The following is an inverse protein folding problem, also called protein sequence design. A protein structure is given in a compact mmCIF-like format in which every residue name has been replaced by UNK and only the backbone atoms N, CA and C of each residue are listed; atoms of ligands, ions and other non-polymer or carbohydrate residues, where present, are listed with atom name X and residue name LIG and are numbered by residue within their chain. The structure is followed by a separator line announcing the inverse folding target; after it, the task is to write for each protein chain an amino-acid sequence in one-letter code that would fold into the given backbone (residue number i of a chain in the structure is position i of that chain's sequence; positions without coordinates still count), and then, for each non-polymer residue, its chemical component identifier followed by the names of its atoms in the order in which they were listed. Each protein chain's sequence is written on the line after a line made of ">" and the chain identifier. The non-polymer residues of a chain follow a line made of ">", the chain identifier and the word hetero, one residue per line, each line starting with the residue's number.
data_IF_036891748157
#
_entry.id   IF_036891748157
#
_cell.length_a   1.000
_cell.length_b   1.000
_cell.length_c   1.000
_cell.angle_alpha   90.00
_cell.angle_beta   90.00
_cell.angle_gamma   90.00
#
_symmetry.space_group_name_H-M   'P 1'
#
loop_
_entity.id
_entity.type
_entity.pdbx_description
1 polymer ?
#
# COMPACT_ATOMS: atom_id res chain seq x y z
N UNK A 1 19.94 17.96 -3.18
CA UNK A 1 18.69 18.26 -4.14
C UNK A 1 17.67 17.54 -3.35
N UNK A 2 16.26 18.50 -2.94
CA UNK A 2 15.42 17.95 -2.20
C UNK A 2 14.52 16.83 -3.09
N UNK A 3 14.61 15.85 -2.54
CA UNK A 3 13.29 14.62 -3.24
C UNK A 3 11.75 15.06 -3.55
N UNK A 4 11.61 14.80 -4.46
CA UNK A 4 10.21 15.42 -4.42
C UNK A 4 9.30 14.17 -3.91
N UNK A 5 8.22 14.44 -3.13
CA UNK A 5 7.22 13.76 -3.17
C UNK A 5 6.35 12.48 -3.97
N UNK A 6 6.25 11.38 -3.41
CA UNK A 6 5.66 10.54 -4.35
C UNK A 6 3.71 10.32 -4.15
N UNK A 7 3.20 10.19 -4.90
CA UNK A 7 2.18 9.92 -5.15
C UNK A 7 1.04 9.25 -5.67
N UNK A 8 0.75 7.80 -4.79
CA UNK A 8 0.30 6.99 -4.94
C UNK A 8 -1.43 6.68 -4.88
N UNK A 9 -2.25 6.02 -5.55
CA UNK A 9 -3.51 5.69 -5.22
C UNK A 9 -3.76 4.01 -4.68
N UNK A 10 -3.36 4.13 -2.86
CA UNK A 10 -3.73 2.78 -2.46
C UNK A 10 -5.21 2.32 -2.66
N UNK A 11 -5.48 1.22 -4.08
CA UNK A 11 -6.89 0.70 -4.33
C UNK A 11 -7.60 -0.33 -3.60
N UNK A 12 -7.95 -0.12 -2.15
CA UNK A 12 -8.10 -1.53 -1.43
C UNK A 12 -10.14 -1.69 -1.98
N UNK A 13 -10.04 -3.28 -1.65
CA UNK A 13 -11.27 -3.62 -1.74
C UNK A 13 -12.44 -2.93 -0.52
N UNK A 14 -13.82 -3.04 -1.23
CA UNK A 14 -14.20 -2.32 0.18
C UNK A 14 -15.04 -3.22 0.61
N UNK A 15 -14.10 -3.61 1.68
CA UNK A 15 -14.39 -4.90 2.95
C UNK A 15 -15.94 -4.75 3.97
N UNK A 16 -16.68 -3.59 3.83
CA UNK A 16 -17.42 -3.14 4.60
C UNK A 16 -18.59 -3.84 4.34
N UNK A 17 -19.17 -4.65 5.14
CA UNK A 17 -20.64 -5.61 4.75
C UNK A 17 -21.66 -4.21 5.99
N UNK A 18 -22.89 -4.17 5.41
CA UNK A 18 -23.43 -3.61 5.96
C UNK A 18 -25.16 -4.30 6.12
N UNK A 19 -25.53 -5.23 7.24
CA UNK A 19 -26.11 -5.92 7.45
C UNK A 19 -27.42 -5.29 8.55
N UNK A 20 -28.24 -4.54 7.70
CA UNK A 20 -29.52 -3.89 8.45
C UNK A 20 -28.70 -2.88 9.52
N UNK A 21 -28.71 -2.45 10.82
CA UNK A 21 -28.40 -1.81 11.94
C UNK A 21 -26.88 -2.53 12.23
N UNK A 22 -26.44 -3.59 11.56
CA UNK A 22 -25.26 -4.08 12.14
C UNK A 22 -24.11 -3.99 10.72
N UNK A 23 -22.62 -3.73 11.16
CA UNK A 23 -21.83 -3.21 9.63
C UNK A 23 -20.79 -3.92 10.61
N UNK A 24 -19.74 -4.41 9.31
CA UNK A 24 -18.87 -5.66 9.43
C UNK A 24 -17.79 -5.14 8.56
N UNK A 25 -16.57 -4.46 9.06
CA UNK A 25 -15.36 -4.47 8.33
C UNK A 25 -14.18 -5.53 9.29
N UNK A 26 -13.74 -6.21 8.43
CA UNK A 26 -12.89 -7.04 8.43
C UNK A 26 -11.31 -6.67 8.60
N UNK A 27 -11.51 -5.58 7.74
CA UNK A 27 -9.95 -4.74 7.34
C UNK A 27 -10.08 -3.91 8.69
N UNK A 28 -11.13 -2.92 9.17
CA UNK A 28 -10.68 -2.71 10.56
C UNK A 28 -10.90 -3.01 11.57
N UNK A 29 -11.46 -4.17 11.84
CA UNK A 29 -11.22 -5.42 12.99
C UNK A 29 -9.53 -5.69 12.79
N UNK A 30 -8.96 -5.78 11.92
CA UNK A 30 -7.44 -6.16 11.77
C UNK A 30 -6.99 -5.01 12.30
N UNK A 31 -7.09 -3.93 12.19
CA UNK A 31 -6.30 -3.07 12.01
C UNK A 31 -6.59 -2.14 13.49
N UNK A 32 -7.58 -2.67 13.99
CA UNK A 32 -8.11 -1.98 15.20
C UNK A 32 -9.05 -0.05 15.34
N UNK A 33 -9.10 -0.17 14.14
CA UNK A 33 -9.94 1.01 13.75
C UNK A 33 -10.07 1.52 11.94
N UNK A 34 -10.83 1.83 11.56
CA UNK A 34 -10.83 1.98 10.30
C UNK A 34 -9.33 2.39 9.32
N UNK A 35 -9.51 1.91 8.29
CA UNK A 35 -8.58 1.84 7.26
C UNK A 35 -8.43 3.19 6.89
N UNK A 36 -9.59 3.88 6.90
CA UNK A 36 -9.35 5.70 6.34
C UNK A 36 -8.66 6.46 7.47
N UNK A 37 -8.94 6.44 8.81
CA UNK A 37 -8.01 6.79 9.58
C UNK A 37 -6.68 6.40 9.79
N UNK A 38 -6.24 5.15 9.45
CA UNK A 38 -4.93 5.01 9.32
C UNK A 38 -4.16 5.69 7.92
N UNK A 39 -4.82 6.39 6.26
CA UNK A 39 -4.49 6.66 6.06
C UNK A 39 -4.47 8.01 5.68
N UNK A 40 -5.33 8.66 6.41
CA UNK A 40 -6.09 10.50 6.54
C UNK A 40 -4.88 11.20 6.66
N UNK A 41 -3.91 11.00 7.67
CA UNK A 41 -2.94 11.73 7.56
C UNK A 41 -1.88 11.70 6.22
N UNK A 42 -1.76 10.83 5.74
CA UNK A 42 -0.85 10.73 4.10
C UNK A 42 -2.00 11.10 2.83
N UNK A 43 -3.40 11.36 2.99
CA UNK A 43 -4.16 11.47 2.21
C UNK A 43 -3.77 12.69 1.46
N UNK A 44 -3.88 13.22 0.17
CA UNK A 44 -3.74 13.94 -0.72
C UNK A 44 -4.70 14.72 -1.04
N UNK A 45 -5.58 13.80 -1.25
CA UNK A 45 -7.09 14.12 -1.32
C UNK A 45 -8.09 13.06 -0.76
N UNK A 46 -9.40 14.38 -0.63
CA UNK A 46 -10.35 13.32 -0.24
C UNK A 46 -10.58 11.43 -0.95
N UNK A 47 -10.87 10.54 -0.07
CA UNK A 47 -10.79 8.71 -0.34
C UNK A 47 -12.15 8.81 -1.42
N UNK A 48 -11.67 8.47 -2.52
CA UNK A 48 -12.84 7.94 -3.73
C UNK A 48 -13.61 7.14 -3.80
N UNK A 49 -14.28 6.67 -4.36
CA UNK A 49 -14.62 4.89 -4.67
C UNK A 49 -14.76 4.90 -6.51
N UNK A 50 -14.10 3.14 -6.72
CA UNK A 50 -14.20 3.53 -8.10
C UNK A 50 -14.41 1.67 -8.34
N UNK A 51 -15.51 1.38 -9.36
CA UNK A 51 -15.80 0.34 -9.57
C UNK A 51 -14.94 -0.68 -10.43
N UNK A 52 -14.71 -2.17 -9.89
CA UNK A 52 -13.89 -3.02 -10.82
C UNK A 52 -14.40 -3.99 -11.08
N UNK A 53 -13.94 -5.06 -12.00
CA UNK A 53 -14.56 -6.14 -12.20
C UNK A 53 -14.81 -7.09 -11.12
N UNK A 54 -14.15 -6.76 -10.20
CA UNK A 54 -14.45 -7.68 -8.54
C UNK A 54 -15.60 -7.02 -7.57
N UNK A 55 -15.65 -5.57 -8.20
CA UNK A 55 -16.40 -4.80 -7.28
C UNK A 55 -16.30 -3.72 -6.79
N UNK A 56 -16.76 -3.01 -5.53
CA UNK A 56 -16.37 -1.44 -5.66
C UNK A 56 -15.45 -1.55 -4.52
N UNK A 57 -14.08 -0.58 -5.24
CA UNK A 57 -12.84 -0.43 -4.14
C UNK A 57 -13.06 0.89 -3.73
N UNK A 58 -12.42 1.09 -2.52
CA UNK A 58 -12.00 2.25 -1.99
C UNK A 58 -10.26 2.93 -2.24
N UNK A 59 -10.22 4.21 -3.03
CA UNK A 59 -9.67 4.84 -3.80
C UNK A 59 -8.49 6.06 -2.72
N UNK A 60 -7.63 5.85 -2.01
CA UNK A 60 -6.71 6.91 -1.43
C UNK A 60 -5.59 7.02 -1.97
N UNK A 61 -5.99 8.28 -2.36
CA UNK A 61 -4.85 9.05 -2.62
C UNK A 61 -3.70 9.69 -1.89
N UNK A 62 -2.58 8.93 -1.56
CA UNK A 62 -1.45 9.18 -0.77
C UNK A 62 0.16 10.01 -1.16
N UNK A 63 -0.03 11.11 -0.43
CA UNK A 63 1.53 11.42 -0.73
C UNK A 63 2.53 11.24 0.08
N UNK A 64 3.23 10.43 -0.20
CA UNK A 64 4.60 10.07 0.85
C UNK A 64 5.54 11.32 0.29
N UNK A 65 6.17 12.27 1.74
CA UNK A 65 7.07 12.63 1.45
C UNK A 65 8.67 11.77 1.68
N UNK A 66 9.30 12.49 1.21
CA UNK A 66 10.95 12.02 1.46
C UNK A 66 11.68 11.76 2.74
N UNK A 67 11.95 10.81 2.95
CA UNK A 67 11.87 10.04 4.30
C UNK A 67 11.16 9.85 4.94
N UNK A 68 9.87 10.06 4.33
CA UNK A 68 8.35 9.08 5.40
C UNK A 68 7.96 8.10 4.79
N UNK A 69 7.49 7.09 5.50
CA UNK A 69 6.53 5.98 5.16
C UNK A 69 5.04 5.40 5.99
N UNK A 70 4.39 5.46 5.35
CA UNK A 70 2.81 4.14 5.75
C UNK A 70 3.46 2.88 5.97
N UNK A 71 2.87 2.48 6.79
CA UNK A 71 3.39 0.72 7.31
C UNK A 71 1.79 0.55 8.07
N UNK A 72 0.87 -1.05 7.25
CA UNK A 72 -0.11 -1.43 8.04
C UNK A 72 0.54 -2.98 8.10
N UNK A 73 0.43 -3.12 9.60
CA UNK A 73 0.38 -4.36 10.49
C UNK A 73 -0.46 -5.57 9.97
N UNK A 74 -0.69 -6.62 9.47
CA UNK A 74 -1.50 -7.48 9.36
C UNK A 74 -1.78 -8.59 10.38
N UNK A 75 -0.89 -8.35 11.47
CA UNK A 75 -0.65 -9.52 12.17
C UNK A 75 0.28 -10.52 11.47
N UNK A 76 -0.16 -12.02 12.01
CA UNK A 76 0.61 -12.97 11.13
C UNK A 76 1.26 -12.87 10.03
N UNK A 77 -0.40 -12.73 9.26
CA UNK A 77 0.21 -12.27 7.64
C UNK A 77 0.76 -11.20 6.85
N UNK A 78 1.40 -10.61 7.80
CA UNK A 78 2.97 -9.78 7.83
C UNK A 78 2.23 -7.95 7.87
N UNK A 79 3.46 -7.46 7.36
CA UNK A 79 2.87 -6.07 6.60
C UNK A 79 2.93 -5.56 5.54
N UNK A 80 2.36 -4.38 5.63
CA UNK A 80 2.19 -3.78 3.89
C UNK A 80 2.74 -2.31 4.02
N UNK A 81 4.01 -1.80 3.27
CA UNK A 81 4.03 -0.65 3.57
C UNK A 81 4.81 -0.19 2.45
N UNK A 82 4.89 1.63 2.65
CA UNK A 82 5.15 1.89 1.53
C UNK A 82 5.73 3.36 1.98
N UNK A 83 7.18 3.38 1.25
CA UNK A 83 8.02 4.89 2.06
C UNK A 83 8.52 5.53 0.65
N UNK A 84 8.83 6.35 0.93
CA UNK A 84 9.81 7.30 0.03
C UNK A 84 11.22 7.48 0.58
N UNK A 85 11.96 7.06 -0.11
CA UNK A 85 13.53 6.94 0.60
C UNK A 85 14.36 7.80 -0.32
N UNK A 86 14.19 9.10 -0.60
CA UNK A 86 15.24 10.11 -1.22
C UNK A 86 14.69 9.59 -2.98
N UNK A 87 13.28 9.85 -2.90
CA UNK A 87 12.74 9.68 -4.36
C UNK A 87 12.68 7.92 -5.06
N UNK A 88 13.13 7.30 -3.66
CA UNK A 88 12.79 5.62 -4.23
C UNK A 88 11.21 4.92 -3.48
N UNK A 89 10.72 4.35 -4.14
CA UNK A 89 9.44 3.86 -3.66
C UNK A 89 9.78 2.37 -2.82
N UNK A 90 9.90 2.26 -1.55
CA UNK A 90 10.73 1.55 -0.71
C UNK A 90 8.54 0.88 -0.64
N UNK A 91 8.48 -0.62 -0.59
CA UNK A 91 7.80 -1.42 -0.53
C UNK A 91 7.95 -2.37 0.09
N UNK A 92 7.21 -2.16 1.36
CA UNK A 92 7.61 -3.44 2.35
C UNK A 92 6.38 -4.45 2.51
N UNK A 93 5.86 -5.45 1.83
CA UNK A 93 4.99 -6.36 1.96
C UNK A 93 5.27 -7.90 2.46
N UNK A 94 3.89 -8.69 2.48
CA UNK A 94 4.03 -10.10 2.50
C UNK A 94 4.94 -10.75 1.56
N UNK A 95 5.46 -11.92 2.37
CA UNK A 95 6.70 -12.64 1.52
C UNK A 95 5.80 -13.08 -0.19
N UNK A 96 4.50 -13.81 0.39
CA UNK A 96 3.45 -13.82 -0.54
C UNK A 96 2.99 -12.73 -1.90
N UNK A 97 2.81 -11.90 -1.40
CA UNK A 97 3.00 -10.53 -2.22
C UNK A 97 4.12 -10.48 -2.71
N UNK A 98 5.01 -10.38 -2.46
CA UNK A 98 6.40 -9.99 -3.10
C UNK A 98 6.35 -11.22 -4.12
N UNK A 99 6.46 -12.58 -4.53
CA UNK A 99 6.15 -13.36 -4.98
C UNK A 99 5.55 -12.54 -6.57
N UNK A 100 4.27 -11.50 -6.30
CA UNK A 100 3.79 -11.04 -7.64
C UNK A 100 4.10 -9.82 -7.94
N UNK A 101 4.34 -9.57 -6.88
CA UNK A 101 5.26 -7.66 -7.16
C UNK A 101 6.57 -7.87 -8.06
N UNK A 102 7.75 -9.24 -7.35
CA UNK A 102 8.67 -9.14 -8.19
C UNK A 102 9.03 -8.64 -9.48
N UNK A 103 8.17 -9.60 -10.43
CA UNK A 103 7.85 -9.92 -11.79
C UNK A 103 7.56 -8.57 -12.48
N UNK A 104 6.99 -8.13 -12.00
CA UNK A 104 5.80 -6.46 -12.10
C UNK A 104 6.77 -5.29 -12.09
N UNK A 105 7.79 -5.50 -11.08
CA UNK A 105 8.97 -4.61 -10.33
C UNK A 105 10.36 -4.71 -11.19
N UNK A 106 10.37 -5.71 -11.86
CA UNK A 106 11.67 -6.49 -12.28
C UNK A 106 12.84 -5.52 -12.73
N UNK A 107 12.13 -4.66 -13.74
CA UNK A 107 13.02 -2.98 -14.39
C UNK A 107 12.91 -1.83 -13.85
N UNK A 108 12.33 -1.80 -12.47
CA UNK A 108 12.46 -0.71 -11.73
C UNK A 108 12.77 -0.93 -10.20
N UNK A 109 13.28 -2.41 -10.05
CA UNK A 109 14.15 -2.82 -8.93
C UNK A 109 15.08 -2.25 -8.95
N UNK A 110 15.67 -1.50 -7.80
CA UNK A 110 17.18 -1.45 -7.33
C UNK A 110 17.73 -2.24 -6.81
N UNK A 111 17.04 -2.40 -5.38
CA UNK A 111 17.13 -3.31 -4.53
C UNK A 111 16.21 -4.18 -3.85
N UNK A 112 16.68 -5.37 -2.76
CA UNK A 112 15.59 -5.95 -2.42
C UNK A 112 16.30 -6.67 -1.38
N UNK A 113 15.67 -6.21 0.06
CA UNK A 113 16.90 -7.14 1.51
C UNK A 113 15.25 -7.52 2.06
N UNK A 114 15.29 -8.36 2.94
CA UNK A 114 14.47 -9.22 3.91
C UNK A 114 14.91 -8.01 5.08
N UNK A 115 13.81 -7.89 6.13
CA UNK A 115 13.86 -7.05 7.23
C UNK A 115 13.26 -7.86 8.21
N UNK A 116 13.70 -7.17 9.31
CA UNK A 116 12.62 -7.64 10.55
C UNK A 116 11.35 -6.42 10.21
N UNK A 117 10.29 -7.27 10.69
CA UNK A 117 9.09 -6.81 11.34
C UNK A 117 9.08 -5.78 12.46
N UNK A 118 8.94 -4.43 12.18
CA UNK A 118 8.65 -3.08 12.94
C UNK A 118 8.20 -3.61 14.45
N UNK A 119 6.92 -4.27 14.60
CA UNK A 119 6.35 -4.70 15.52
C UNK A 119 6.31 -6.08 15.97
N UNK A 120 6.58 -7.06 15.40
CA UNK A 120 6.60 -8.25 15.51
C UNK A 120 7.78 -9.11 15.95
N UNK A 121 7.57 -10.78 16.00
CA UNK A 121 8.71 -11.92 15.13
C UNK A 121 8.48 -11.86 14.03
N UNK A 122 9.56 -12.17 13.23
CA UNK A 122 9.02 -12.22 11.61
C UNK A 122 9.76 -11.88 10.67
N UNK A 123 9.86 -11.83 9.23
CA UNK A 123 10.52 -11.07 8.61
C UNK A 123 9.84 -10.86 7.70
N UNK A 124 9.79 -9.46 7.05
CA UNK A 124 9.22 -8.90 5.53
C UNK A 124 10.11 -8.54 4.66
N UNK A 125 9.68 -8.72 3.02
CA UNK A 125 10.49 -8.16 1.81
C UNK A 125 10.02 -7.01 1.73
N UNK A 126 11.48 -6.25 1.48
CA UNK A 126 11.23 -4.84 1.68
C UNK A 126 12.15 -4.38 -0.01
N UNK A 127 10.81 -4.02 -0.81
CA UNK A 127 11.35 -3.87 -2.55
C UNK A 127 11.39 -2.44 -2.45
N UNK A 128 12.71 -1.81 -3.04
CA UNK A 128 13.24 -1.00 -3.02
C UNK A 128 13.18 -0.51 -4.98
N UNK A 129 12.05 0.33 -5.59
CA UNK A 129 12.30 0.78 -6.64
C UNK A 129 12.16 2.25 -7.18
N UNK A 130 13.22 2.29 -8.48
CA UNK A 130 13.17 3.37 -8.64
C UNK A 130 11.94 3.79 -9.43
N UNK A 131 11.77 4.86 -8.99
CA UNK A 131 10.25 5.52 -10.41
C UNK A 131 11.19 6.43 -10.96
N UNK A 132 10.10 6.73 -12.04
CA UNK A 132 10.29 7.57 -13.23
C UNK A 132 9.30 9.02 -12.77
N UNK A 133 9.38 10.11 -12.85
CA UNK A 133 8.18 11.40 -13.12
C UNK A 133 7.43 10.66 -14.29
N UNK A 134 6.19 10.78 -13.76
CA UNK A 134 4.78 9.76 -14.73
C UNK A 134 4.50 8.40 -14.88
N UNK A 135 5.52 7.86 -14.08
CA UNK A 135 4.96 6.03 -14.12
C UNK A 135 3.86 6.27 -13.43
N UNK A 136 3.25 5.44 -13.81
CA UNK A 136 1.74 5.22 -13.91
C UNK A 136 1.52 3.24 -13.38
N UNK A 137 1.76 2.34 -12.04
CA UNK A 137 1.93 1.55 -12.05
C UNK A 137 1.06 1.15 -11.30
N UNK A 138 -0.23 -0.58 -11.87
CA UNK A 138 -1.04 -0.94 -11.10
C UNK A 138 -0.82 -2.21 -10.25
N UNK A 139 -0.02 -2.06 -9.21
CA UNK A 139 0.18 -3.61 -8.59
C UNK A 139 -1.32 -3.98 -8.26
N UNK A 140 -1.57 -5.40 -9.32
CA UNK A 140 -2.54 -6.49 -8.01
C UNK A 140 -2.05 -7.47 -6.85
N UNK A 141 -3.22 -7.28 -5.88
CA UNK A 141 -2.71 -8.75 -5.10
C UNK A 141 -3.92 -9.17 -4.96
N UNK A 142 -4.59 -9.62 -6.27
CA UNK A 142 -4.95 -10.44 -6.02
C UNK A 142 -6.76 -10.28 -5.27
N UNK A 143 -7.27 -10.51 -4.15
CA UNK A 143 -8.73 -10.38 -3.73
C UNK A 143 -8.69 -9.53 -2.90
N UNK A 144 -6.98 -9.32 -2.50
CA UNK A 144 -7.18 -8.19 -1.64
C UNK A 144 -7.16 -6.69 -2.24
N UNK A 145 -7.07 -6.60 -3.37
CA UNK A 145 -7.15 -5.18 -4.02
C UNK A 145 -6.22 -5.17 -5.23
N UNK A 146 -5.77 -3.39 -5.12
CA UNK A 146 -4.54 -2.95 -6.06
C UNK A 146 -3.49 -1.50 -5.58
N UNK A 147 -2.58 -1.66 -5.57
CA UNK A 147 -2.27 -0.83 -5.40
C UNK A 147 -1.76 -0.01 -6.65
N UNK A 148 -2.14 1.20 -6.87
CA UNK A 148 -1.63 2.07 -7.97
C UNK A 148 -0.79 3.30 -7.56
N UNK A 149 0.21 3.07 -8.57
CA UNK A 149 1.49 4.11 -7.73
C UNK A 149 1.79 5.01 -8.98
N UNK A 150 1.41 6.36 -8.57
CA UNK A 150 1.41 7.52 -9.68
C UNK A 150 2.85 8.57 -9.04
N UNK A 151 3.79 8.14 -9.76
CA UNK A 151 4.82 9.44 -9.62
C UNK A 151 4.40 10.84 -10.17
N UNK A 152 4.08 11.95 -9.19
CA UNK A 152 4.37 13.22 -9.96
C UNK A 152 5.63 14.56 -10.12
#
# INVERSE_FOLDING_TARGET
>A
MNAAPILLDLVVPRTKVNLGPFSFDPVAQLLGRPLREVLEPHCAAPPTTRETAIGPHDVFRVSVAPGDGVSVSFGALGELGLGNQGGLLVITTPSAAALVLRPQLQHRLVHEEVVPRRRRVGEVPRLTCKLVRGDRLSIYMGRAGELGVEVA
#
